data_IF_304273889168
#
_entry.id   IF_304273889168
#
_cell.length_a   1.000
_cell.length_b   1.000
_cell.length_c   1.000
_cell.angle_alpha   90.00
_cell.angle_beta   90.00
_cell.angle_gamma   90.00
#
_symmetry.space_group_name_H-M   'P 1'
#
loop_
_entity.id
_entity.type
_entity.pdbx_description
1 polymer ?
#
# COMPACT_ATOMS: atom_id res chain seq x y z
N UNK A 1 23.09 6.26 11.80
CA UNK A 1 21.59 6.27 11.07
C UNK A 1 21.48 6.46 9.79
N UNK A 2 22.32 6.71 9.04
CA UNK A 2 22.10 6.74 7.33
C UNK A 2 22.07 5.29 6.67
N UNK A 3 22.82 4.48 7.46
CA UNK A 3 22.65 3.47 6.88
C UNK A 3 21.24 2.41 7.32
N UNK A 4 21.14 2.55 8.63
CA UNK A 4 19.64 2.27 9.02
C UNK A 4 18.44 2.62 7.63
N UNK A 5 18.16 3.81 7.71
CA UNK A 5 17.21 4.45 6.65
C UNK A 5 17.48 3.62 5.28
N UNK A 6 18.33 3.45 4.71
CA UNK A 6 18.97 3.02 3.42
C UNK A 6 18.08 1.50 3.28
N UNK A 7 18.70 0.74 4.47
CA UNK A 7 17.87 -0.40 5.05
C UNK A 7 16.63 -0.40 4.67
N UNK A 8 15.85 0.52 5.50
CA UNK A 8 14.15 0.70 5.57
C UNK A 8 13.67 0.60 4.54
N UNK A 9 14.18 1.42 3.33
CA UNK A 9 13.88 1.76 1.84
C UNK A 9 14.29 0.88 0.81
N UNK A 10 15.22 0.13 1.18
CA UNK A 10 15.65 -0.84 0.51
C UNK A 10 14.66 -2.37 0.78
N UNK A 11 14.18 -2.60 1.99
CA UNK A 11 13.10 -3.38 2.72
C UNK A 11 11.57 -2.71 1.91
N UNK A 12 11.15 -1.92 1.47
CA UNK A 12 10.25 -1.63 1.30
C UNK A 12 9.93 -1.56 -0.15
N UNK A 13 11.14 -1.37 -1.10
CA UNK A 13 11.26 -1.52 -2.41
C UNK A 13 11.06 -3.17 -2.85
N UNK A 14 11.80 -3.89 -2.16
CA UNK A 14 12.09 -5.18 -2.35
C UNK A 14 10.33 -5.91 -1.78
N UNK A 15 9.84 -5.28 -0.92
CA UNK A 15 8.27 -5.55 -0.75
C UNK A 15 7.51 -5.21 -1.64
N UNK A 16 7.57 -4.05 -2.70
CA UNK A 16 6.63 -3.74 -3.32
C UNK A 16 6.70 -4.68 -4.59
N UNK A 17 7.98 -4.94 -5.06
CA UNK A 17 8.46 -5.83 -6.29
C UNK A 17 8.17 -7.38 -5.95
N UNK A 18 8.91 -7.41 -4.48
CA UNK A 18 8.20 -9.37 -4.66
C UNK A 18 6.30 -9.62 -4.50
N UNK A 19 5.91 -8.61 -4.08
CA UNK A 19 4.45 -8.49 -3.85
C UNK A 19 3.87 -8.09 -5.22
N UNK A 20 4.19 -7.50 -5.99
CA UNK A 20 4.28 -7.27 -7.56
C UNK A 20 4.07 -8.15 -8.57
N UNK A 21 5.83 -9.16 -8.08
CA UNK A 21 5.63 -10.86 -8.93
C UNK A 21 4.62 -11.65 -8.30
N UNK A 22 4.49 -11.62 -7.18
CA UNK A 22 3.73 -12.60 -6.07
C UNK A 22 2.08 -13.03 -7.06
N UNK A 23 1.48 -11.30 -7.02
CA UNK A 23 0.57 -11.17 -7.19
C UNK A 23 -0.08 -10.70 -8.96
N UNK A 24 0.94 -9.92 -9.70
CA UNK A 24 0.55 -10.12 -11.03
C UNK A 24 -0.45 -10.51 -11.94
N UNK A 25 -0.14 -12.19 -11.80
CA UNK A 25 -1.24 -12.84 -12.64
C UNK A 25 -2.54 -12.34 -12.23
N UNK A 26 -3.02 -12.61 -11.27
CA UNK A 26 -4.10 -12.86 -10.29
C UNK A 26 -4.65 -11.32 -10.37
N UNK A 27 -4.22 -10.44 -10.33
CA UNK A 27 -4.32 -8.97 -10.22
C UNK A 27 -4.94 -8.49 -11.20
N UNK A 28 -4.30 -8.97 -12.91
CA UNK A 28 -4.37 -8.27 -14.15
C UNK A 28 -5.73 -9.11 -14.53
N UNK A 29 -5.41 -10.53 -14.21
CA UNK A 29 -6.68 -11.24 -15.32
C UNK A 29 -7.75 -11.32 -14.04
N UNK A 30 -7.68 -10.25 -13.20
CA UNK A 30 -9.49 -10.67 -12.83
C UNK A 30 -9.50 -11.78 -12.00
N UNK A 31 -8.53 -13.04 -11.94
CA UNK A 31 -9.47 -14.10 -11.36
C UNK A 31 -9.42 -13.91 -10.36
N UNK A 32 -10.37 -14.83 -9.08
CA UNK A 32 -10.42 -14.88 -8.08
C UNK A 32 -9.63 -15.00 -6.71
N UNK A 33 -9.02 -14.26 -6.06
CA UNK A 33 -7.98 -13.81 -5.33
C UNK A 33 -8.09 -15.31 -4.23
N UNK A 34 -6.88 -15.82 -4.27
CA UNK A 34 -6.31 -17.32 -3.44
C UNK A 34 -5.36 -16.59 -2.54
N UNK A 35 -5.36 -17.99 -1.69
CA UNK A 35 -4.49 -17.59 -0.14
C UNK A 35 -3.16 -17.63 -0.31
N UNK A 36 -2.36 -17.52 -2.13
CA UNK A 36 -1.38 -17.23 -2.31
C UNK A 36 -1.25 -15.66 -2.15
N UNK A 37 -2.49 -15.01 -2.49
CA UNK A 37 -2.36 -13.23 -2.39
C UNK A 37 -2.88 -13.12 -1.40
N UNK A 38 -3.66 -13.82 -0.83
CA UNK A 38 -3.74 -13.40 0.86
C UNK A 38 -2.40 -13.40 1.99
N UNK A 39 -1.78 -14.21 1.52
CA UNK A 39 -0.69 -14.09 2.52
C UNK A 39 0.53 -13.10 1.47
N UNK A 40 0.12 -12.77 0.84
CA UNK A 40 1.62 -11.80 0.22
C UNK A 40 0.78 -10.61 0.87
N UNK A 41 -0.30 -10.04 0.57
CA UNK A 41 -0.91 -9.22 1.27
C UNK A 41 -0.96 -8.43 2.67
N UNK A 42 -0.49 -9.49 3.55
CA UNK A 42 -0.65 -9.83 4.95
C UNK A 42 1.29 -9.38 4.93
N UNK A 43 1.68 -10.43 4.35
CA UNK A 43 3.34 -9.82 4.42
C UNK A 43 3.67 -8.61 4.28
N UNK A 44 3.03 -7.88 3.01
CA UNK A 44 3.31 -6.83 2.97
C UNK A 44 2.51 -5.48 3.84
N UNK A 45 1.42 -6.03 4.55
CA UNK A 45 1.14 -5.21 5.83
C UNK A 45 2.19 -5.18 6.43
N UNK A 46 2.24 -6.59 6.91
CA UNK A 46 3.52 -6.39 8.20
C UNK A 46 4.61 -5.89 8.06
N UNK A 47 5.59 -5.64 7.08
CA UNK A 47 6.32 -4.85 5.90
C UNK A 47 5.78 -2.95 6.32
N UNK A 48 5.00 -2.57 5.58
CA UNK A 48 4.58 -1.16 6.13
C UNK A 48 4.96 -1.13 7.24
N UNK A 49 3.85 -1.82 8.50
CA UNK A 49 3.81 -1.75 10.20
C UNK A 49 5.15 -1.56 10.83
N UNK A 50 5.84 -2.52 10.12
CA UNK A 50 7.09 -3.03 10.91
C UNK A 50 8.21 -1.20 10.23
N UNK A 51 8.18 -0.63 8.88
CA UNK A 51 8.89 -0.01 8.79
C UNK A 51 8.19 1.52 9.66
N UNK A 52 7.17 1.37 9.62
CA UNK A 52 6.42 2.58 10.41
C UNK A 52 6.63 2.79 11.64
N UNK A 53 6.80 1.44 12.87
CA UNK A 53 6.75 1.15 13.77
C UNK A 53 8.62 1.63 14.33
N UNK A 54 9.92 1.30 13.57
CA UNK A 54 11.10 1.76 13.77
C UNK A 54 11.00 3.02 13.05
N UNK A 55 10.46 3.42 12.86
CA UNK A 55 10.62 5.09 11.93
C UNK A 55 10.28 5.88 12.71
N UNK A 56 9.27 5.63 13.94
CA UNK A 56 8.34 6.08 15.22
C UNK A 56 9.13 6.00 15.98
N UNK A 57 9.81 4.97 16.65
CA UNK A 57 11.07 4.35 17.55
C UNK A 57 12.15 5.07 17.47
N UNK A 58 12.72 5.71 16.61
CA UNK A 58 13.87 6.40 15.84
C UNK A 58 13.85 7.39 15.95
N UNK A 59 12.55 8.16 15.52
CA UNK A 59 12.67 9.53 15.29
C UNK A 59 12.57 9.80 14.16
N UNK A 60 12.96 9.09 13.20
CA UNK A 60 13.43 9.25 11.74
C UNK A 60 12.48 9.68 10.67
N UNK A 61 12.61 11.27 10.91
CA UNK A 61 12.04 12.37 10.05
C UNK A 61 11.84 11.92 8.49
N UNK A 62 13.19 11.62 8.16
CA UNK A 62 13.17 11.07 6.77
C UNK A 62 12.17 10.10 5.88
N UNK A 63 12.03 8.95 7.04
CA UNK A 63 11.59 7.67 6.72
C UNK A 63 10.13 8.30 7.01
N UNK A 64 9.67 8.93 8.22
CA UNK A 64 8.30 9.49 8.38
C UNK A 64 7.98 10.10 7.31
N UNK A 65 8.51 11.01 6.30
CA UNK A 65 7.62 11.80 5.39
C UNK A 65 7.65 10.92 4.29
N UNK A 66 8.51 9.88 3.96
CA UNK A 66 8.33 8.54 2.91
C UNK A 66 7.61 7.83 3.33
N UNK A 67 6.75 7.18 4.05
CA UNK A 67 5.51 6.86 4.77
C UNK A 67 4.41 6.98 4.51
N UNK A 68 4.14 9.10 4.82
CA UNK A 68 3.47 9.90 4.88
C UNK A 68 2.96 9.81 3.07
N UNK A 69 3.82 10.08 2.08
CA UNK A 69 4.09 10.49 1.12
C UNK A 69 3.11 8.95 0.36
N UNK A 70 3.38 7.67 0.83
CA UNK A 70 3.34 6.97 0.18
C UNK A 70 1.96 6.62 0.58
N UNK A 71 1.70 7.00 2.01
CA UNK A 71 0.25 6.60 2.34
C UNK A 71 -1.05 7.74 1.66
N UNK A 72 -0.37 8.71 1.06
CA UNK A 72 -1.15 10.12 0.54
C UNK A 72 -1.55 9.36 -0.78
N UNK A 73 -0.37 8.83 -1.67
CA UNK A 73 -0.07 8.29 -3.04
C UNK A 73 -1.49 6.95 -2.98
N UNK A 74 -1.39 5.96 -1.79
CA UNK A 74 -1.81 5.13 -1.92
C UNK A 74 -3.53 4.99 -1.38
N UNK A 75 -3.79 6.32 -1.09
CA UNK A 75 -5.16 6.97 -0.90
C UNK A 75 -5.53 7.46 -2.54
N UNK A 76 -4.93 8.23 -2.94
CA UNK A 76 -5.17 8.76 -4.31
C UNK A 76 -5.71 7.99 -5.10
N UNK A 77 -5.13 7.00 -5.09
CA UNK A 77 -5.22 5.67 -5.99
C UNK A 77 -6.03 4.46 -5.98
N UNK A 78 -6.52 4.40 -4.41
CA UNK A 78 -7.79 3.81 -4.16
C UNK A 78 -8.96 4.67 -4.00
N UNK A 79 -8.46 5.62 -3.76
CA UNK A 79 -9.62 6.23 -4.39
C UNK A 79 -10.37 6.81 -6.18
N UNK A 80 -8.97 7.24 -6.71
CA UNK A 80 -9.29 6.62 -7.83
C UNK A 80 -10.27 5.66 -8.60
N UNK A 81 -9.45 4.53 -8.13
CA UNK A 81 -10.15 3.12 -8.53
C UNK A 81 -11.37 3.01 -8.08
N UNK A 82 -11.84 3.30 -7.05
CA UNK A 82 -13.86 3.60 -6.80
C UNK A 82 -14.56 3.87 -7.69
N UNK A 83 -13.73 5.68 -7.98
CA UNK A 83 -14.14 6.18 -8.88
C UNK A 83 -14.43 5.63 -10.04
N UNK A 84 -13.61 4.89 -10.83
CA UNK A 84 -13.02 3.96 -12.05
C UNK A 84 -14.38 3.05 -11.66
N UNK A 85 -14.61 2.24 -10.83
CA UNK A 85 -15.34 1.22 -10.77
C UNK A 85 -16.87 1.35 -10.74
N UNK A 86 -17.19 2.96 -10.24
CA UNK A 86 -18.54 3.30 -9.96
C UNK A 86 -19.20 3.84 -11.31
N UNK A 87 -18.12 5.14 -11.96
CA UNK A 87 -18.37 5.45 -13.17
C UNK A 87 -18.46 4.59 -14.25
N UNK A 88 -17.40 3.78 -14.33
CA UNK A 88 -17.15 3.39 -15.61
C UNK A 88 -15.67 4.13 -16.50
N UNK A 89 -15.85 5.19 -15.98
CA UNK A 89 -14.58 6.12 -16.65
C UNK A 89 -12.90 4.68 -17.15
N UNK A 90 -12.00 5.38 -17.41
CA UNK A 90 -11.12 4.82 -17.98
C UNK A 90 -10.02 5.53 -17.87
N UNK A 91 -9.04 4.89 -16.97
CA UNK A 91 -7.76 5.81 -16.03
C UNK A 91 -6.44 4.82 -16.75
N UNK A 92 -6.08 4.73 -18.04
CA UNK A 92 -4.83 3.91 -18.60
C UNK A 92 -3.54 4.28 -17.94
N UNK A 93 -3.25 5.98 -18.18
CA UNK A 93 -2.60 6.69 -17.36
C UNK A 93 -2.19 6.23 -15.52
N UNK A 94 -2.92 5.55 -15.31
CA UNK A 94 -2.95 5.06 -13.78
C UNK A 94 -2.43 3.48 -13.27
N UNK A 95 -2.72 2.98 -14.20
CA UNK A 95 -2.65 1.57 -14.60
C UNK A 95 -1.32 1.20 -14.17
N UNK A 96 -0.08 1.27 -14.18
CA UNK A 96 0.88 1.56 -13.94
C UNK A 96 1.14 1.27 -12.69
N UNK A 97 0.89 2.44 -11.72
CA UNK A 97 0.80 2.87 -10.70
C UNK A 97 -0.59 1.71 -9.89
N UNK A 98 -1.34 1.78 -10.16
CA UNK A 98 -2.63 0.54 -9.58
C UNK A 98 -2.01 -0.94 -9.23
N UNK A 99 -1.12 -1.39 -10.40
CA UNK A 99 -0.45 -2.44 -10.32
C UNK A 99 0.65 -2.30 -9.28
N UNK A 100 1.94 -1.36 -9.92
CA UNK A 100 2.91 -1.39 -8.68
C UNK A 100 2.44 -1.03 -7.98
N UNK A 101 1.25 -0.74 -7.24
CA UNK A 101 1.23 0.30 -5.43
C UNK A 101 0.02 -1.15 -5.08
N UNK A 102 -1.25 -1.18 -5.78
CA UNK A 102 -2.19 -1.73 -4.94
C UNK A 102 -2.44 -3.18 -5.27
N UNK A 103 -1.30 -3.68 -6.44
CA UNK A 103 -1.71 -5.04 -6.97
C UNK A 103 -1.27 -6.06 -5.61
N UNK A 104 0.11 -5.73 -4.35
CA UNK A 104 0.06 -6.17 -3.48
C UNK A 104 -0.80 -6.49 -2.26
N UNK A 105 -2.23 -6.00 -2.34
CA UNK A 105 -3.26 -5.89 -1.74
C UNK A 105 -4.47 -6.44 -2.56
N UNK A 106 -4.17 -7.13 -3.14
CA UNK A 106 -5.15 -8.06 -3.68
C UNK A 106 -5.82 -9.40 -3.54
N UNK A 107 -5.18 -9.44 -2.11
CA UNK A 107 -5.78 -10.95 -1.01
C UNK A 107 -6.79 -9.71 -0.13
N UNK A 108 -6.87 -8.41 -0.01
CA UNK A 108 -8.33 -8.36 0.41
C UNK A 108 -9.29 -8.88 -0.21
N UNK A 109 -9.54 -8.98 -1.80
CA UNK A 109 -10.55 -9.58 -2.57
C UNK A 109 -10.87 -11.02 -1.82
N UNK A 110 -10.08 -11.83 -1.60
CA UNK A 110 -9.90 -12.92 -1.15
C UNK A 110 -11.30 -12.90 -0.49
N UNK A 111 -11.99 -12.08 1.20
CA UNK A 111 -13.08 -11.75 1.75
C UNK A 111 -13.92 -10.96 1.08
N UNK A 112 -13.55 -10.36 0.21
CA UNK A 112 -15.07 -9.49 -0.34
C UNK A 112 -15.59 -9.98 -1.75
N UNK A 113 -14.43 -10.78 -2.72
CA UNK A 113 -15.32 -11.12 -4.04
C UNK A 113 -15.28 -9.34 -4.59
N UNK A 114 -15.19 -8.80 -3.69
CA UNK A 114 -15.35 -7.06 -4.67
C UNK A 114 -14.17 -6.77 -4.88
N UNK A 115 -13.56 -6.33 -5.91
CA UNK A 115 -12.46 -5.03 -6.03
C UNK A 115 -13.16 -3.55 -5.55
N UNK A 116 -14.27 -3.32 -5.73
CA UNK A 116 -14.78 -2.23 -5.39
C UNK A 116 -15.09 -1.82 -3.54
N UNK A 117 -15.05 -3.48 -2.70
CA UNK A 117 -14.88 -3.36 -1.26
C UNK A 117 -13.65 -3.06 -0.97
N UNK A 118 -12.98 -4.04 -1.89
CA UNK A 118 -11.07 -3.90 -1.50
C UNK A 118 -10.82 -2.25 -1.85
N UNK A 119 -10.91 -1.76 -2.45
CA UNK A 119 -10.80 -0.48 -2.62
C UNK A 119 -11.19 0.45 -1.35
N UNK A 120 -12.23 0.26 -1.12
CA UNK A 120 -12.51 1.59 -0.20
C UNK A 120 -12.14 0.79 1.55
N UNK A 121 -12.15 -0.63 1.38
CA UNK A 121 -10.55 -0.75 2.63
C UNK A 121 -9.32 -0.19 2.57
N UNK A 122 -9.11 -0.18 1.35
CA UNK A 122 -7.82 0.08 0.84
C UNK A 122 -7.86 1.74 1.59
N UNK A 123 -8.70 2.32 0.78
CA UNK A 123 -8.90 3.68 1.51
C UNK A 123 -8.83 4.29 3.22
N UNK A 124 -9.57 3.39 4.11
CA UNK A 124 -9.24 3.47 4.91
C UNK A 124 -8.03 3.23 5.93
N UNK A 125 -7.19 2.03 5.36
CA UNK A 125 -5.86 1.50 5.71
C UNK A 125 -5.08 2.81 5.42
N UNK A 126 -4.69 3.50 4.28
CA UNK A 126 -4.08 4.27 3.81
C UNK A 126 -4.57 5.85 4.51
N UNK A 127 -5.50 6.12 5.12
CA UNK A 127 -5.76 7.02 5.51
C UNK A 127 -5.76 6.88 7.28
N UNK A 128 -5.71 5.76 7.83
CA UNK A 128 -5.06 5.51 8.72
C UNK A 128 -3.36 5.85 9.08
N UNK A 129 -3.02 5.16 8.19
CA UNK A 129 -1.36 5.23 8.15
C UNK A 129 -0.90 6.83 7.91
N UNK A 130 -1.89 7.48 6.90
CA UNK A 130 -1.51 9.27 6.44
C UNK A 130 -1.74 9.87 8.26
N UNK A 131 -2.72 9.50 8.79
CA UNK A 131 -2.90 10.17 9.85
C UNK A 131 -1.49 10.02 11.31
N UNK A 132 -1.85 8.62 11.54
CA UNK A 132 -0.44 8.08 12.23
C UNK A 132 1.26 8.79 12.19
N UNK A 133 1.12 8.75 10.62
CA UNK A 133 2.56 9.21 10.44
C UNK A 133 2.17 10.73 10.41
N UNK A 134 1.47 11.35 9.83
CA UNK A 134 1.68 13.29 10.11
C UNK A 134 1.56 13.40 11.98
N UNK A 135 0.36 12.77 12.73
CA UNK A 135 0.71 12.72 14.04
C UNK A 135 2.20 12.52 14.50
N UNK A 136 2.81 11.42 14.23
CA UNK A 136 4.00 11.23 14.64
C UNK A 136 5.01 12.53 14.27
N UNK A 137 5.01 12.83 13.03
CA UNK A 137 5.78 13.75 12.25
C UNK A 137 5.37 15.16 13.11
N UNK A 138 4.42 15.55 13.74
CA UNK A 138 4.02 16.80 13.94
C UNK A 138 4.74 16.49 15.90
N UNK A 139 4.64 15.89 16.56
CA UNK A 139 5.09 15.69 17.96
C UNK A 139 6.79 15.67 17.46
N UNK A 140 7.37 15.43 16.55
CA UNK A 140 8.79 15.58 16.28
C UNK A 140 9.43 17.10 16.37
N UNK A 141 8.50 17.73 15.81
CA UNK A 141 8.83 18.80 15.99
C UNK A 141 9.11 19.99 17.09
#
# INVERSE_FOLDING_TARGET
MKNSTILLVILSIVAVIGGMVLNFQEFLMGSPANFKNLIVTFLYLLIWIFILFISIRFKNRSVLRYCLVFGVVMLVLSLLTIYINVSGATANWALIFVILLLGQWYGINFFTGSFLISSIILVFISLLISIITFMSLKRLK
#
